data_IF_483719492918
#
_entry.id   IF_483719492918
#
_cell.length_a   1.000
_cell.length_b   1.000
_cell.length_c   1.000
_cell.angle_alpha   90.00
_cell.angle_beta   90.00
_cell.angle_gamma   90.00
#
_symmetry.space_group_name_H-M   'P 1'
#
loop_
_entity.id
_entity.type
_entity.pdbx_description
1 polymer ?
#
# COMPACT_ATOMS: atom_id res chain seq x y z
N UNK A 1 18.32 -11.35 8.19
CA UNK A 1 18.22 -11.24 6.45
C UNK A 1 17.99 -10.03 6.56
N UNK A 2 18.20 -8.43 5.79
CA UNK A 2 17.91 -7.45 5.69
C UNK A 2 17.26 -7.19 4.76
N UNK A 3 15.88 -6.62 4.78
CA UNK A 3 15.23 -6.10 4.13
C UNK A 3 15.01 -4.71 3.74
N UNK A 4 14.84 -4.12 2.49
CA UNK A 4 14.83 -2.60 2.46
C UNK A 4 13.63 -2.04 2.59
N UNK A 5 13.27 -0.95 2.94
CA UNK A 5 11.68 -0.05 2.90
C UNK A 5 10.81 -0.53 1.54
N UNK A 6 9.55 -0.66 1.45
CA UNK A 6 8.93 -0.78 0.38
C UNK A 6 9.45 -0.29 -0.93
N UNK A 7 9.47 -1.16 -1.94
CA UNK A 7 10.11 -0.85 -3.40
C UNK A 7 8.70 0.19 -4.40
N UNK A 8 8.46 -0.78 -4.29
CA UNK A 8 6.57 -0.90 -4.89
C UNK A 8 5.74 -1.46 -4.78
N UNK A 9 4.55 -0.62 -4.84
CA UNK A 9 3.35 -1.11 -4.76
C UNK A 9 2.42 -1.09 -6.14
N UNK A 10 2.21 -2.56 -6.15
CA UNK A 10 1.60 -3.12 -7.46
C UNK A 10 0.03 -2.68 -7.31
N UNK A 11 -0.55 -2.02 -8.57
CA UNK A 11 -1.82 -1.79 -8.88
C UNK A 11 -2.50 -2.18 -10.20
N UNK A 12 -3.61 -3.21 -9.49
CA UNK A 12 -4.03 -3.67 -10.74
C UNK A 12 -5.31 -2.50 -11.08
N UNK A 13 -5.46 -2.47 -12.28
CA UNK A 13 -6.47 -1.80 -12.60
C UNK A 13 -7.02 -1.77 -14.04
N UNK A 14 -8.43 -1.62 -14.26
CA UNK A 14 -9.00 -1.76 -15.35
C UNK A 14 -8.57 -0.79 -16.63
N UNK A 15 -8.15 0.43 -16.52
CA UNK A 15 -7.57 1.38 -17.25
C UNK A 15 -6.21 2.12 -16.38
N UNK A 16 -4.81 2.00 -17.27
CA UNK A 16 -4.02 2.15 -16.64
C UNK A 16 -3.54 3.63 -17.02
N UNK A 17 -4.41 4.33 -18.14
CA UNK A 17 -4.29 5.96 -18.00
C UNK A 17 -5.28 6.35 -17.06
N UNK A 18 -6.19 6.12 -16.59
CA UNK A 18 -7.52 6.24 -16.27
C UNK A 18 -6.66 7.08 -14.93
N UNK A 19 -5.81 6.27 -14.15
CA UNK A 19 -5.26 6.23 -12.41
C UNK A 19 -3.57 7.15 -12.92
N UNK A 20 -2.87 7.20 -13.93
CA UNK A 20 -1.66 7.27 -13.99
C UNK A 20 -1.70 8.64 -14.48
N UNK A 21 -2.58 9.40 -15.41
CA UNK A 21 -3.15 10.56 -15.48
C UNK A 21 -2.56 11.20 -14.75
N UNK A 22 -3.81 11.52 -13.86
CA UNK A 22 -4.00 12.45 -12.26
C UNK A 22 -2.37 12.46 -11.49
N UNK A 23 -1.91 11.48 -11.44
CA UNK A 23 -0.58 11.06 -10.83
C UNK A 23 -0.01 11.48 -11.23
N UNK A 24 0.44 12.06 -12.95
CA UNK A 24 1.32 12.39 -13.66
C UNK A 24 1.62 14.03 -13.33
N UNK A 25 0.30 14.53 -13.87
CA UNK A 25 -0.34 15.98 -14.36
C UNK A 25 -0.41 16.58 -12.55
N UNK A 26 -1.09 16.22 -11.36
CA UNK A 26 -1.10 16.54 -10.26
C UNK A 26 0.08 16.20 -9.12
N UNK A 27 0.42 15.11 -9.14
CA UNK A 27 1.07 14.54 -7.99
C UNK A 27 2.44 14.21 -8.28
N UNK A 28 3.01 14.89 -9.94
CA UNK A 28 4.73 14.88 -10.09
C UNK A 28 5.00 13.53 -10.43
N UNK A 29 4.23 12.50 -10.61
CA UNK A 29 4.87 11.03 -11.02
C UNK A 29 5.36 10.70 -12.66
N UNK A 30 6.66 10.40 -12.85
CA UNK A 30 6.92 10.00 -13.88
C UNK A 30 6.92 9.25 -14.02
N UNK A 31 6.41 8.74 -15.45
CA UNK A 31 6.11 7.16 -16.27
C UNK A 31 6.80 6.66 -16.97
N UNK A 32 7.51 5.40 -16.77
CA UNK A 32 8.16 4.83 -17.67
C UNK A 32 7.34 3.14 -18.21
N UNK A 33 7.12 3.14 -19.37
CA UNK A 33 6.45 2.23 -20.34
C UNK A 33 7.77 0.88 -20.06
N UNK A 34 6.68 -0.27 -19.37
CA UNK A 34 7.12 -1.67 -19.10
C UNK A 34 7.60 -2.64 -20.42
N UNK A 35 7.66 -3.52 -20.62
CA UNK A 35 7.72 -4.74 -21.53
C UNK A 35 6.46 -5.47 -20.28
N UNK A 36 5.61 -6.19 -21.24
CA UNK A 36 4.46 -6.92 -20.64
C UNK A 36 5.43 -7.93 -19.62
N UNK A 37 4.41 -8.03 -18.58
CA UNK A 37 5.02 -9.00 -17.63
C UNK A 37 5.42 -10.77 -18.35
N UNK A 38 6.74 -11.03 -17.84
CA UNK A 38 6.89 -12.86 -18.48
C UNK A 38 5.63 -13.75 -17.59
N UNK A 39 5.69 -14.77 -18.17
CA UNK A 39 4.85 -15.73 -18.39
C UNK A 39 4.94 -16.64 -16.71
N UNK A 40 6.46 -16.48 -15.99
CA UNK A 40 7.13 -17.01 -14.79
C UNK A 40 6.09 -15.87 -13.95
N UNK A 41 5.66 -14.39 -13.91
CA UNK A 41 4.57 -13.44 -12.90
C UNK A 41 3.15 -13.84 -13.00
N UNK A 42 3.19 -14.43 -14.22
CA UNK A 42 1.59 -15.04 -14.14
C UNK A 42 1.63 -16.38 -13.03
N UNK A 43 2.46 -17.30 -13.05
CA UNK A 43 2.47 -18.28 -11.99
C UNK A 43 2.33 -17.64 -10.75
N UNK A 44 3.48 -17.36 -10.48
CA UNK A 44 3.70 -16.49 -9.20
C UNK A 44 2.40 -15.44 -9.06
N UNK A 45 1.74 -14.98 -9.65
CA UNK A 45 -0.02 -14.20 -8.76
C UNK A 45 -0.48 -15.27 -8.93
N UNK A 46 -0.74 -16.51 -9.66
CA UNK A 46 -1.92 -17.16 -9.58
C UNK A 46 -2.52 -17.04 -10.48
N UNK A 47 -2.55 -16.27 -11.88
CA UNK A 47 -3.20 -15.51 -12.91
C UNK A 47 -3.89 -16.41 -13.27
N UNK A 48 -5.47 -16.84 -13.97
CA UNK A 48 -6.19 -17.49 -14.60
C UNK A 48 -5.76 -17.66 -15.75
N UNK A 49 -5.27 -18.96 -16.18
CA UNK A 49 -5.26 -19.62 -17.78
C UNK A 49 -5.71 -18.78 -19.17
N UNK A 50 -7.03 -18.02 -18.67
CA UNK A 50 -7.36 -16.81 -19.66
C UNK A 50 -6.50 -15.65 -19.74
N UNK A 51 -5.78 -15.16 -19.08
CA UNK A 51 -5.19 -13.78 -18.98
C UNK A 51 -4.42 -14.52 -20.40
N UNK A 52 -4.12 -13.55 -21.17
CA UNK A 52 -3.47 -13.53 -22.15
C UNK A 52 -2.08 -12.64 -22.39
N UNK A 53 -2.01 -11.32 -21.23
CA UNK A 53 -1.36 -10.61 -21.20
C UNK A 53 -1.58 -9.79 -20.00
N UNK A 54 -0.42 -9.36 -19.34
CA UNK A 54 -0.29 -8.30 -18.27
C UNK A 54 0.51 -7.06 -18.77
N UNK A 55 -0.10 -5.96 -19.25
CA UNK A 55 0.79 -4.47 -19.29
C UNK A 55 0.84 -3.98 -18.24
N UNK A 56 2.18 -3.35 -17.96
CA UNK A 56 2.80 -2.33 -17.14
C UNK A 56 3.13 -1.28 -17.63
N UNK A 57 3.03 -0.03 -16.28
CA UNK A 57 4.00 0.91 -16.16
C UNK A 57 4.35 1.21 -14.47
N UNK A 58 5.30 1.82 -14.87
CA UNK A 58 5.92 2.07 -13.46
C UNK A 58 5.89 3.36 -13.14
N UNK A 59 5.28 4.13 -12.30
CA UNK A 59 5.16 5.55 -12.42
C UNK A 59 6.22 5.89 -10.84
N UNK A 60 7.02 6.56 -10.73
CA UNK A 60 8.07 6.87 -9.86
C UNK A 60 7.74 8.43 -9.39
N UNK A 61 7.97 8.87 -8.18
CA UNK A 61 7.75 9.83 -7.85
C UNK A 61 8.50 10.89 -7.98
N UNK A 62 8.62 11.88 -8.68
CA UNK A 62 9.82 13.32 -8.76
C UNK A 62 10.22 13.19 -7.66
N UNK A 63 11.76 13.26 -7.53
CA UNK A 63 12.75 13.41 -6.83
C UNK A 63 12.36 14.95 -6.02
N UNK A 64 12.44 14.45 -4.84
CA UNK A 64 12.88 15.91 -4.00
C UNK A 64 14.20 15.94 -2.41
N UNK A 65 14.35 17.01 -2.00
CA UNK A 65 15.86 16.53 -1.06
C UNK A 65 15.46 15.63 -0.18
N UNK A 66 14.04 15.24 0.73
CA UNK A 66 13.41 14.80 1.41
C UNK A 66 13.88 13.02 0.89
N UNK A 67 13.70 12.81 -0.59
CA UNK A 67 13.39 11.81 -0.88
C UNK A 67 13.83 11.66 -2.44
N UNK A 68 15.13 11.48 -2.45
CA UNK A 68 16.10 11.17 -3.62
C UNK A 68 15.91 10.17 -4.57
N UNK A 69 16.07 10.32 -6.42
CA UNK A 69 15.38 9.45 -7.06
C UNK A 69 16.24 7.83 -6.80
N UNK A 70 15.93 7.39 -6.05
CA UNK A 70 16.67 5.69 -5.74
C UNK A 70 15.66 4.70 -5.96
N UNK A 71 14.00 5.22 -7.01
CA UNK A 71 13.13 4.00 -7.21
C UNK A 71 12.13 3.92 -6.36
N UNK A 72 12.57 3.82 -4.71
CA UNK A 72 11.71 3.29 -3.65
C UNK A 72 10.10 3.56 -3.46
N UNK A 73 9.14 3.10 -3.40
CA UNK A 73 7.96 3.32 -3.29
C UNK A 73 7.58 4.00 -4.51
N UNK A 74 7.65 3.06 -5.58
CA UNK A 74 6.96 3.25 -7.11
C UNK A 74 5.79 2.56 -7.04
N UNK A 75 5.11 3.32 -7.89
CA UNK A 75 3.51 2.33 -8.23
C UNK A 75 3.65 1.60 -9.25
N UNK A 76 3.92 0.18 -9.28
CA UNK A 76 3.56 0.01 -10.25
C UNK A 76 2.23 -0.67 -10.87
N UNK A 77 2.29 0.02 -11.79
CA UNK A 77 -0.08 -0.07 -12.49
C UNK A 77 0.33 -1.25 -13.23
N UNK A 78 -0.68 -2.40 -13.23
CA UNK A 78 -0.66 -3.26 -13.92
C UNK A 78 -2.24 -3.32 -15.03
N UNK A 79 -2.30 -3.97 -15.69
CA UNK A 79 -3.58 -4.56 -16.19
C UNK A 79 -3.67 -5.65 -17.42
N UNK A 80 -4.62 -6.83 -16.75
CA UNK A 80 -4.58 -8.13 -17.14
C UNK A 80 -5.57 -7.93 -18.34
N UNK A 81 -5.20 -8.69 -19.40
CA UNK A 81 -6.19 -8.85 -20.47
C UNK A 81 -6.66 -10.44 -20.90
N UNK A 82 -7.56 -10.33 -21.45
CA UNK A 82 -8.41 -11.75 -22.09
C UNK A 82 -9.10 -11.79 -20.87
N UNK A 83 -9.09 -11.46 -19.35
CA UNK A 83 -9.98 -12.07 -18.07
C UNK A 83 -10.91 -11.15 -17.39
N UNK A 84 -11.61 -11.83 -16.86
CA UNK A 84 -12.92 -11.16 -16.01
C UNK A 84 -11.90 -10.52 -14.87
N UNK A 85 -12.38 -9.01 -14.61
CA UNK A 85 -11.68 -8.91 -13.21
C UNK A 85 -13.40 -8.10 -12.15
N UNK A 86 -12.27 -8.53 -10.74
CA UNK A 86 -13.56 -7.12 -10.26
C UNK A 86 -12.58 -6.42 -9.05
N UNK A 87 -13.27 -5.41 -8.54
CA UNK A 87 -12.71 -4.56 -7.69
C UNK A 87 -12.12 -5.61 -6.33
N UNK A 88 -11.37 -5.68 -5.69
CA UNK A 88 -10.81 -6.48 -4.32
C UNK A 88 -11.80 -5.99 -3.37
N UNK A 89 -11.45 -4.45 -3.04
CA UNK A 89 -12.49 -3.78 -1.82
C UNK A 89 -13.48 -2.96 -2.70
N UNK A 90 -14.74 -3.57 -3.49
CA UNK A 90 -15.86 -2.77 -4.04
C UNK A 90 -16.22 -1.46 -3.26
N UNK A 91 -16.54 -1.80 -1.63
CA UNK A 91 -16.87 -0.89 -0.73
C UNK A 91 -15.95 0.44 -0.54
N UNK A 92 -14.73 0.33 -0.47
CA UNK A 92 -13.31 1.08 -0.43
C UNK A 92 -13.75 1.49 1.28
N UNK A 93 -14.66 0.99 2.14
CA UNK A 93 -14.82 0.93 3.57
C UNK A 93 -13.74 1.08 4.18
N UNK A 94 -12.96 1.98 5.06
CA UNK A 94 -12.06 2.17 6.12
C UNK A 94 -12.23 0.82 7.27
N UNK A 95 -13.23 0.49 7.31
CA UNK A 95 -13.96 -0.60 8.34
C UNK A 95 -14.08 -1.97 7.60
N UNK A 96 -13.92 -1.99 6.34
CA UNK A 96 -14.12 -3.16 5.61
C UNK A 96 -12.64 -4.30 5.61
N UNK A 97 -12.37 -5.69 5.96
CA UNK A 97 -11.29 -6.01 6.19
C UNK A 97 -10.85 -6.91 4.87
N UNK A 98 -9.54 -7.27 5.08
CA UNK A 98 -8.85 -8.14 3.91
C UNK A 98 -8.09 -6.96 2.85
N UNK A 99 -7.02 -7.74 2.44
CA UNK A 99 -5.86 -6.92 1.53
C UNK A 99 -5.34 -5.99 2.03
N UNK A 100 -4.65 -5.50 1.02
CA UNK A 100 -4.31 -3.68 1.63
C UNK A 100 -5.31 -2.81 1.25
N UNK A 101 -5.66 -2.22 2.21
CA UNK A 101 -6.65 -0.80 2.06
C UNK A 101 -5.97 0.20 1.16
N UNK A 102 -4.78 0.79 1.51
CA UNK A 102 -4.36 1.93 1.20
C UNK A 102 -3.14 1.65 0.80
N UNK A 103 -2.20 2.77 0.16
CA UNK A 103 -0.99 3.36 0.65
C UNK A 103 -0.92 4.52 0.87
N UNK A 104 0.35 4.98 1.23
CA UNK A 104 0.44 6.52 2.54
C UNK A 104 1.77 6.94 1.55
N UNK A 105 1.01 8.23 1.27
CA UNK A 105 2.41 9.61 0.86
C UNK A 105 2.20 10.73 1.55
N UNK A 106 3.39 11.32 1.63
CA UNK A 106 3.34 12.90 2.33
C UNK A 106 3.41 13.98 1.30
N UNK A 107 3.23 15.00 1.67
CA UNK A 107 2.61 16.36 0.56
C UNK A 107 2.86 17.61 1.64
N UNK A 108 3.96 18.47 0.97
CA UNK A 108 3.71 19.66 1.49
C UNK A 108 2.56 20.30 1.17
N UNK A 109 1.59 20.32 0.75
CA UNK A 109 0.46 20.70 0.60
C UNK A 109 -0.58 19.78 0.24
N UNK A 110 -1.30 19.50 1.00
CA UNK A 110 -2.06 18.39 0.61
C UNK A 110 -3.59 18.61 0.64
N UNK A 111 -4.15 20.28 0.47
CA UNK A 111 -5.07 20.77 0.34
C UNK A 111 -5.40 21.24 -1.21
N UNK A 112 -4.21 21.67 -1.21
CA UNK A 112 -3.66 22.06 -3.21
C UNK A 112 -3.91 20.63 -3.82
N UNK A 113 -3.09 19.38 -3.40
CA UNK A 113 -2.90 18.23 -4.30
C UNK A 113 -4.22 17.44 -4.56
N UNK A 114 -5.12 18.06 -3.18
CA UNK A 114 -5.97 16.80 -2.92
C UNK A 114 -7.50 17.50 -3.91
N UNK A 115 -7.70 18.89 -3.81
CA UNK A 115 -8.64 19.65 -4.74
C UNK A 115 -8.04 19.44 -6.18
N UNK A 116 -6.73 19.29 -6.54
CA UNK A 116 -6.47 19.11 -7.94
C UNK A 116 -6.41 18.10 -8.46
N UNK A 117 -6.83 16.70 -7.54
CA UNK A 117 -7.44 15.33 -7.67
C UNK A 117 -8.72 15.27 -7.54
N UNK A 118 -9.13 16.05 -6.73
CA UNK A 118 -10.88 16.01 -7.16
C UNK A 118 -11.16 16.63 -8.66
N UNK A 119 -10.84 17.61 -9.16
CA UNK A 119 -10.54 17.67 -10.51
C UNK A 119 -10.65 16.94 -11.84
N UNK A 120 -10.07 15.70 -11.55
CA UNK A 120 -10.04 14.30 -12.24
C UNK A 120 -10.70 13.00 -12.08
N UNK A 121 -11.91 13.37 -10.87
CA UNK A 121 -12.87 12.42 -10.16
C UNK A 121 -12.98 11.33 -9.26
N UNK A 122 -11.50 12.23 -8.59
CA UNK A 122 -11.42 11.77 -7.00
C UNK A 122 -11.99 12.06 -6.03
N UNK A 123 -12.42 11.44 -5.13
CA UNK A 123 -13.66 11.37 -3.80
C UNK A 123 -12.62 11.20 -2.53
N UNK A 124 -13.15 11.09 -1.37
CA UNK A 124 -13.42 10.86 -0.22
C UNK A 124 -14.34 10.57 0.90
N UNK A 125 -14.43 9.91 1.70
CA UNK A 125 -15.29 9.68 2.66
C UNK A 125 -15.56 10.85 3.53
N UNK A 126 -14.36 11.65 3.47
CA UNK A 126 -13.98 12.68 4.75
C UNK A 126 -13.94 13.73 3.68
N UNK A 127 -13.98 14.97 4.29
CA UNK A 127 -13.03 16.00 3.91
C UNK A 127 -11.36 15.91 5.05
N UNK A 128 -10.28 17.00 4.43
CA UNK A 128 -8.94 16.34 5.42
C UNK A 128 -9.02 17.30 7.05
N UNK A 129 -8.58 16.08 7.10
CA UNK A 129 -8.71 16.20 8.70
C UNK A 129 -7.23 16.53 9.84
N UNK A 130 -7.11 17.69 10.40
CA UNK A 130 -6.49 17.48 11.69
C UNK A 130 -5.98 16.89 12.92
N UNK A 131 -4.91 15.71 12.86
CA UNK A 131 -5.09 14.90 13.59
C UNK A 131 -3.60 15.30 14.65
N UNK A 132 -3.92 14.92 16.07
CA UNK A 132 -3.02 14.77 16.46
C UNK A 132 -2.43 13.67 17.94
N UNK A 133 -1.35 13.14 17.59
CA UNK A 133 -1.46 11.88 18.80
C UNK A 133 -0.21 12.13 19.48
N UNK A 134 0.33 11.96 20.55
CA UNK A 134 1.50 11.60 21.32
C UNK A 134 2.51 12.09 20.50
N UNK A 135 2.92 11.21 19.07
CA UNK A 135 4.12 11.00 18.88
C UNK A 135 4.05 11.91 17.28
N UNK A 136 2.64 12.04 16.83
CA UNK A 136 2.67 13.01 15.51
C UNK A 136 1.57 14.02 15.29
N UNK A 137 1.57 14.92 14.65
CA UNK A 137 0.28 16.09 14.30
C UNK A 137 0.65 16.09 12.68
N UNK A 138 -0.39 15.68 12.06
CA UNK A 138 -0.87 15.38 10.70
C UNK A 138 -2.06 16.28 10.27
N UNK A 139 -1.76 16.46 8.85
CA UNK A 139 -3.27 17.09 8.40
C UNK A 139 -3.08 15.54 7.09
N UNK A 140 -4.53 14.91 7.05
CA UNK A 140 -4.41 13.78 6.60
C UNK A 140 -5.77 13.71 5.50
N UNK A 141 -5.93 13.12 4.35
CA UNK A 141 -7.18 12.39 3.82
C UNK A 141 -7.20 11.82 2.95
N UNK A 142 -7.97 10.18 3.01
CA UNK A 142 -8.12 9.03 2.76
C UNK A 142 -8.75 9.33 1.13
N UNK A 143 -8.15 9.55 -0.13
CA UNK A 143 -8.63 9.76 -1.25
C UNK A 143 -9.01 8.59 -2.07
N UNK A 144 -9.81 8.74 -2.41
CA UNK A 144 -10.67 7.36 -3.14
C UNK A 144 -10.51 7.65 -5.14
N UNK A 145 -9.43 6.90 -5.57
CA UNK A 145 -9.24 7.03 -6.96
C UNK A 145 -10.39 6.22 -8.13
N UNK A 146 -9.56 5.97 -9.24
CA UNK A 146 -10.09 5.11 -9.96
C UNK A 146 -10.30 4.05 -9.52
N UNK A 147 -11.03 2.95 -9.78
CA UNK A 147 -10.75 1.28 -9.85
C UNK A 147 -10.28 1.03 -8.77
N UNK A 148 -10.87 1.89 -7.24
CA UNK A 148 -10.44 1.31 -6.05
C UNK A 148 -9.36 1.32 -5.46
N UNK A 149 -8.57 2.28 -6.12
CA UNK A 149 -7.28 2.46 -5.54
C UNK A 149 -7.35 4.19 -4.69
N UNK A 150 -6.96 3.83 -3.24
CA UNK A 150 -6.81 4.64 -2.08
C UNK A 150 -5.75 5.08 -2.00
N UNK A 151 -5.54 6.16 -1.37
CA UNK A 151 -4.35 6.59 -1.39
C UNK A 151 -4.31 7.63 -0.16
N UNK A 152 -3.91 7.75 1.30
CA UNK A 152 -3.51 8.23 1.89
C UNK A 152 -2.75 9.05 1.92
N UNK A 153 -3.27 10.78 1.81
CA UNK A 153 -2.20 11.95 1.40
C UNK A 153 -2.26 12.73 2.66
N UNK A 154 -0.88 12.44 3.26
CA UNK A 154 -0.50 13.16 4.58
C UNK A 154 0.35 14.33 4.75
N UNK A 155 -0.11 15.48 5.42
CA UNK A 155 0.44 16.33 5.24
C UNK A 155 1.51 16.59 6.98
N UNK A 156 2.51 16.46 7.16
CA UNK A 156 3.29 16.00 8.18
C UNK A 156 3.55 17.39 9.24
N UNK A 157 2.94 17.92 10.24
CA UNK A 157 3.20 19.21 10.67
C UNK A 157 4.25 18.69 12.07
N UNK A 158 4.23 17.92 12.68
CA UNK A 158 5.59 17.12 13.67
C UNK A 158 5.54 15.93 13.72
N UNK A 159 6.27 15.26 13.82
CA UNK A 159 7.76 15.52 13.55
C UNK A 159 8.32 16.16 11.76
N UNK A 160 7.96 17.21 11.93
CA UNK A 160 8.15 17.72 10.29
C UNK A 160 9.04 17.20 8.87
N UNK A 161 8.59 16.91 8.39
CA UNK A 161 9.34 16.12 6.46
C UNK A 161 10.34 17.48 6.21
N UNK A 162 11.45 17.86 6.51
CA UNK A 162 12.42 18.39 6.02
C UNK A 162 12.72 18.24 4.23
N UNK A 163 12.84 19.16 3.44
CA UNK A 163 13.02 18.35 2.17
C UNK A 163 11.60 18.07 0.88
N UNK A 164 10.69 18.53 2.03
CA UNK A 164 9.41 18.06 0.76
C UNK A 164 9.41 18.84 -0.24
N UNK A 165 9.02 18.99 -1.46
CA UNK A 165 8.83 19.63 -2.60
C UNK A 165 7.73 20.64 -2.38
N UNK A 166 8.03 21.91 -1.81
CA UNK A 166 7.05 23.07 -1.68
C UNK A 166 6.00 23.33 -2.61
N UNK A 167 5.59 23.00 -3.70
CA UNK A 167 4.66 22.88 -4.66
C UNK A 167 3.49 21.55 -4.74
N UNK A 168 3.98 20.51 -3.14
CA UNK A 168 2.94 19.83 -2.55
C UNK A 168 3.18 18.31 -3.35
N UNK A 169 4.08 18.17 -4.17
CA UNK A 169 3.84 17.09 -5.34
C UNK A 169 4.31 15.84 -4.27
N UNK A 170 3.67 14.84 -3.90
CA UNK A 170 3.88 13.58 -3.83
C UNK A 170 5.05 13.31 -3.20
N UNK A 171 5.52 12.82 -1.72
CA UNK A 171 6.40 11.27 -1.89
C UNK A 171 6.88 10.40 -2.70
N UNK A 172 7.47 8.92 -2.01
CA UNK A 172 7.12 7.79 -2.54
C UNK A 172 6.49 6.96 -1.38
N UNK A 173 5.86 6.42 -1.69
CA UNK A 173 5.08 5.67 -1.01
C UNK A 173 5.80 5.18 0.18
N UNK A 174 5.47 5.74 1.40
CA UNK A 174 6.06 5.34 2.65
C UNK A 174 5.55 4.12 3.58
N UNK A 175 4.49 4.03 3.46
CA UNK A 175 3.80 3.04 4.27
C UNK A 175 2.63 2.64 3.76
N UNK A 176 1.83 1.65 4.44
CA UNK A 176 0.39 1.26 3.96
C UNK A 176 -0.48 0.42 5.14
N UNK A 177 -1.79 1.06 4.65
CA UNK A 177 -2.86 0.35 5.74
C UNK A 177 -3.36 -0.79 5.54
N UNK A 178 -3.35 -2.02 6.35
CA UNK A 178 -4.19 -3.08 6.38
C UNK A 178 -4.97 -2.82 7.48
N UNK A 179 -6.76 -3.13 7.24
CA UNK A 179 -7.44 -2.87 8.14
C UNK A 179 -8.14 -4.98 8.26
N UNK A 180 -7.65 -5.29 9.69
CA UNK A 180 -8.00 -6.51 9.75
C UNK A 180 -8.86 -6.75 10.99
N UNK A 181 -9.21 -7.95 10.75
CA UNK A 181 -10.36 -8.49 11.74
C UNK A 181 -9.45 -9.48 12.98
N UNK A 182 -8.09 -10.25 13.03
CA UNK A 182 -7.84 -10.75 13.89
C UNK A 182 -6.50 -9.90 13.89
N UNK A 183 -6.57 -9.29 14.55
CA UNK A 183 -5.24 -8.33 15.30
C UNK A 183 -4.24 -8.78 15.58
N UNK A 184 -4.19 -10.02 16.62
CA UNK A 184 -3.28 -11.14 17.22
C UNK A 184 -2.50 -11.55 15.91
N UNK A 185 -3.10 -12.37 15.28
CA UNK A 185 -2.83 -13.13 13.99
C UNK A 185 -2.03 -12.11 12.98
N UNK A 186 -2.50 -10.53 13.23
CA UNK A 186 -1.77 -10.18 11.84
C UNK A 186 -0.09 -9.73 12.56
N UNK A 187 -0.68 -9.23 13.68
CA UNK A 187 0.74 -8.80 14.44
C UNK A 187 1.57 -10.03 14.52
N UNK A 188 1.45 -11.18 14.90
CA UNK A 188 2.45 -12.44 14.90
C UNK A 188 2.83 -12.44 13.51
N UNK A 189 1.72 -12.39 12.62
CA UNK A 189 2.50 -12.31 10.98
C UNK A 189 3.72 -11.47 10.70
N UNK A 190 3.77 -10.82 11.06
CA UNK A 190 4.71 -9.44 10.60
C UNK A 190 5.82 -9.34 11.59
N UNK A 191 5.69 -9.27 12.76
CA UNK A 191 6.40 -9.56 13.77
C UNK A 191 7.05 -10.74 13.90
N UNK A 192 6.65 -12.00 13.90
CA UNK A 192 7.05 -13.14 14.71
C UNK A 192 7.61 -14.00 13.08
N UNK A 193 6.80 -13.96 11.87
CA UNK A 193 7.35 -14.93 10.53
C UNK A 193 7.78 -14.09 9.60
N UNK A 194 7.86 -12.37 9.33
CA UNK A 194 8.55 -11.73 8.43
C UNK A 194 9.45 -11.29 9.54
N UNK A 195 9.70 -11.50 10.54
CA UNK A 195 10.91 -10.28 11.23
C UNK A 195 11.24 -8.76 11.12
N UNK A 196 9.72 -7.71 10.96
CA UNK A 196 9.51 -6.85 10.87
C UNK A 196 9.69 -6.47 12.30
N UNK A 197 10.04 -5.35 12.40
CA UNK A 197 9.95 -4.47 13.64
C UNK A 197 9.01 -4.06 14.05
N UNK A 198 8.12 -3.71 15.28
CA UNK A 198 7.10 -3.32 15.61
C UNK A 198 8.10 -1.80 15.99
N UNK A 199 7.20 -0.91 15.66
CA UNK A 199 7.43 0.54 15.85
C UNK A 199 6.75 0.73 17.14
N UNK A 200 5.60 0.70 16.79
CA UNK A 200 4.24 1.61 17.32
C UNK A 200 3.30 0.39 17.59
N UNK A 201 2.76 0.44 18.76
CA UNK A 201 1.38 -0.19 18.89
C UNK A 201 0.40 0.95 19.62
N UNK A 202 -0.66 1.43 19.48
CA UNK A 202 -1.55 2.11 20.06
C UNK A 202 -3.42 1.33 20.48
N UNK A 203 -3.95 2.00 21.29
CA UNK A 203 -5.54 1.68 21.31
C UNK A 203 -5.98 3.49 21.19
N UNK A 204 -6.64 3.77 20.40
CA UNK A 204 -7.44 5.28 20.42
C UNK A 204 -8.99 4.63 21.20
N UNK A 205 -8.98 5.03 22.45
CA UNK A 205 -10.20 4.58 23.15
C UNK A 205 -11.44 5.72 23.09
N UNK A 206 -10.36 7.02 22.66
CA UNK A 206 -11.56 8.60 22.85
C UNK A 206 -11.41 9.34 21.53
N UNK A 207 -12.31 9.51 21.08
CA UNK A 207 -12.46 10.38 19.66
C UNK A 207 -13.08 11.94 20.16
N UNK A 208 -10.89 12.37 20.09
CA UNK A 208 -11.43 13.91 20.38
C UNK A 208 -12.56 14.78 20.25
N UNK A 209 -12.42 14.97 18.87
CA UNK A 209 -13.86 16.16 18.20
C UNK A 209 -13.94 14.86 17.35
N UNK A 210 -16.11 15.24 17.25
CA UNK A 210 -16.63 15.10 16.05
C UNK A 210 -15.96 15.33 14.70
N UNK A 211 -15.86 14.50 13.61
CA UNK A 211 -15.46 14.76 12.18
C UNK A 211 -13.88 14.52 12.54
N UNK A 212 -12.59 14.40 13.10
CA UNK A 212 -11.34 14.26 13.17
C UNK A 212 -11.31 12.45 13.14
N UNK A 213 -11.56 12.16 11.84
CA UNK A 213 -11.06 10.53 11.56
C UNK A 213 -10.43 10.45 9.79
N UNK A 214 -8.98 10.17 10.55
CA UNK A 214 -7.97 10.73 9.92
C UNK A 214 -8.39 8.90 8.57
N UNK A 215 -8.46 7.98 9.08
CA UNK A 215 -9.24 6.59 8.07
C UNK A 215 -10.56 7.04 7.01
N UNK A 216 -11.44 8.40 7.36
CA UNK A 216 -12.29 8.40 6.27
C UNK A 216 -13.69 7.95 7.16
N UNK A 217 -13.48 7.74 7.99
CA UNK A 217 -15.01 6.88 8.57
C UNK A 217 -15.58 8.32 8.38
N UNK A 218 -16.98 8.23 8.40
CA UNK A 218 -18.54 9.08 7.96
C UNK A 218 -18.68 9.55 9.57
N UNK A 219 -18.49 10.27 9.94
CA UNK A 219 -18.68 11.58 11.16
C UNK A 219 -19.82 10.88 12.01
N UNK A 220 -20.81 10.57 11.99
CA UNK A 220 -21.51 9.61 12.51
C UNK A 220 -21.01 8.57 13.28
N UNK A 221 -20.30 7.51 12.85
CA UNK A 221 -19.27 6.77 13.12
C UNK A 221 -17.95 7.01 13.94
N UNK A 222 -17.73 8.02 13.33
CA UNK A 222 -16.00 8.67 14.08
C UNK A 222 -16.40 8.75 15.45
N UNK A 223 -17.08 9.42 16.04
CA UNK A 223 -17.42 9.66 17.37
C UNK A 223 -17.22 8.76 18.34
N UNK A 224 -17.18 7.49 18.38
CA UNK A 224 -17.25 6.50 18.99
C UNK A 224 -16.48 5.46 18.99
N UNK A 225 -15.47 5.25 16.93
CA UNK A 225 -14.53 4.74 16.49
C UNK A 225 -13.54 4.13 17.41
N UNK A 226 -13.50 3.42 18.43
CA UNK A 226 -12.22 2.78 18.74
C UNK A 226 -11.76 2.14 17.97
N UNK A 227 -10.02 1.95 18.00
CA UNK A 227 -9.07 1.33 17.40
C UNK A 227 -8.17 0.61 18.02
N UNK A 228 -7.34 -0.31 17.58
CA UNK A 228 -6.32 -0.87 17.82
C UNK A 228 -5.46 -0.61 16.42
N UNK A 229 -4.16 -0.21 16.62
CA UNK A 229 -3.07 0.44 15.87
C UNK A 229 -2.05 -0.58 16.04
N UNK A 230 -0.99 -0.94 15.15
CA UNK A 230 0.54 -1.28 15.10
C UNK A 230 0.78 -0.81 13.90
N UNK A 231 2.35 -0.35 13.97
CA UNK A 231 3.07 -0.06 12.65
C UNK A 231 3.96 -1.19 13.04
N UNK A 232 4.63 -1.57 12.05
CA UNK A 232 5.59 -2.28 11.77
C UNK A 232 6.45 -1.49 10.56
N UNK A 233 7.87 -2.04 10.63
CA UNK A 233 8.94 -2.04 9.34
C UNK A 233 9.88 -2.67 8.94
N UNK A 234 9.91 -3.10 7.87
CA UNK A 234 11.36 -3.97 7.98
C UNK A 234 12.49 -3.40 8.49
N UNK A 235 13.56 -4.27 9.30
CA UNK A 235 14.55 -4.53 10.20
C UNK A 235 15.57 -3.49 9.87
N UNK A 236 15.50 -2.45 11.17
CA UNK A 236 16.57 -1.39 10.79
C UNK A 236 16.42 -0.18 9.38
N UNK A 237 15.16 -0.42 9.04
CA UNK A 237 14.66 1.11 7.77
C UNK A 237 14.18 1.61 8.72
N UNK A 238 13.97 2.94 8.21
CA UNK A 238 13.65 4.49 8.45
C UNK A 238 12.16 4.67 8.48
N UNK A 239 11.53 3.91 7.58
CA UNK A 239 10.22 3.93 6.45
C UNK A 239 10.07 2.73 5.75
N UNK A 240 8.98 2.77 4.99
CA UNK A 240 8.24 0.94 4.34
C UNK A 240 7.77 0.35 5.45
N UNK A 241 6.76 1.41 6.02
CA UNK A 241 5.61 0.61 7.18
C UNK A 241 5.03 -0.33 6.63
N UNK A 242 4.11 -1.22 7.01
CA UNK A 242 2.95 -1.97 7.20
C UNK A 242 1.84 -1.11 8.66
N UNK A 243 1.14 -0.27 8.32
CA UNK A 243 0.06 -0.31 9.56
C UNK A 243 -1.12 -1.18 9.46
N UNK A 244 -1.46 -1.72 10.74
CA UNK A 244 -2.36 -2.64 10.83
C UNK A 244 -3.50 -1.74 11.71
N UNK A 245 -4.54 -1.98 11.36
CA UNK A 245 -6.17 -0.90 11.91
C UNK A 245 -7.27 -2.38 12.67
N UNK A 246 -7.19 -2.26 13.86
CA UNK A 246 -8.38 -3.10 14.15
C UNK A 246 -9.65 -2.23 14.41
N UNK A 247 -11.04 -1.81 13.83
CA UNK A 247 -11.75 -1.36 14.13
C UNK A 247 -12.91 -2.06 15.40
N UNK A 248 -12.78 -1.85 16.23
CA UNK A 248 -13.50 -2.11 17.75
C UNK A 248 -14.69 -2.11 17.64
N UNK A 249 -15.42 -1.70 17.13
CA UNK A 249 -16.85 -1.11 17.03
C UNK A 249 -17.40 -1.00 16.03
N UNK A 250 -17.16 -1.04 14.72
CA UNK A 250 -17.53 -1.70 13.37
C UNK A 250 -16.98 -2.37 12.53
N UNK A 251 -17.85 -3.44 12.38
CA UNK A 251 -17.52 -4.72 11.55
C UNK A 251 -17.79 -4.70 10.07
N UNK A 252 -17.43 -4.63 9.11
CA UNK A 252 -17.04 -4.71 7.89
C UNK A 252 -17.58 -5.98 7.28
N UNK A 253 -17.27 -5.97 5.71
CA UNK A 253 -17.29 -6.94 4.94
C UNK A 253 -15.52 -7.42 5.05
N UNK A 254 -15.63 -8.45 4.61
CA UNK A 254 -14.45 -9.07 5.02
C UNK A 254 -14.03 -9.76 3.04
N UNK A 255 -12.76 -8.86 2.31
CA UNK A 255 -12.43 -9.07 0.68
C UNK A 255 -11.06 -9.87 0.81
N UNK A 256 -10.90 -10.73 1.74
CA UNK A 256 -9.51 -11.21 1.17
C UNK A 256 -9.68 -12.55 0.37
N UNK A 257 -11.13 -13.35 0.03
CA UNK A 257 -10.68 -13.98 -1.36
C UNK A 257 -10.87 -13.28 -2.40
N UNK A 258 -10.97 -11.75 -2.39
CA UNK A 258 -11.41 -11.19 -3.47
C UNK A 258 -9.76 -10.07 -3.83
N UNK A 259 -8.77 -10.30 -2.72
CA UNK A 259 -7.45 -9.50 -2.70
C UNK A 259 -6.71 -10.54 -3.39
N UNK A 260 -7.03 -10.55 -4.92
CA UNK A 260 -5.91 -12.02 -5.32
C UNK A 260 -5.84 -11.34 -6.88
N UNK A 261 -4.74 -11.46 -8.00
CA UNK A 261 -4.62 -11.50 -9.36
C UNK A 261 -5.72 -11.93 -9.98
N UNK A 262 -6.65 -11.38 -10.67
CA UNK A 262 -6.28 -10.64 -11.63
C UNK A 262 -7.31 -9.18 -11.36
N UNK A 263 -8.02 -9.53 -10.13
CA UNK A 263 -8.65 -8.63 -9.54
C UNK A 263 -8.00 -6.74 -9.13
N UNK A 264 -8.90 -6.33 -9.42
CA UNK A 264 -8.36 -4.19 -9.63
C UNK A 264 -8.58 -4.09 -8.25
N UNK A 265 -7.30 -3.16 -7.72
CA UNK A 265 -7.01 -2.78 -6.45
C UNK A 265 -5.19 -2.77 -6.13
N UNK A 266 -5.03 -2.41 -4.70
CA UNK A 266 -3.67 -2.67 -4.45
C UNK A 266 -2.95 -4.33 -4.48
N UNK A 267 -2.53 -4.74 -5.37
CA UNK A 267 -2.12 -6.35 -5.35
C UNK A 267 -1.44 -6.73 -4.24
N UNK A 268 0.12 -5.70 -4.03
CA UNK A 268 0.87 -6.24 -3.59
C UNK A 268 2.06 -5.08 -2.92
N UNK A 269 2.68 -5.52 -2.27
CA UNK A 269 3.89 -4.47 -1.65
C UNK A 269 5.43 -5.30 -2.15
N UNK A 270 5.88 -5.14 -2.42
CA UNK A 270 7.12 -5.17 -3.03
C UNK A 270 8.74 -4.61 -2.05
N UNK A 271 9.27 -5.68 -1.18
CA UNK A 271 9.91 -5.11 -0.72
C UNK A 271 11.52 -6.06 -1.34
N UNK A 272 12.69 -5.58 -1.51
CA UNK A 272 14.16 -6.09 -1.72
C UNK A 272 14.88 -6.72 -0.64
N UNK A 273 15.23 -7.84 -0.41
CA UNK A 273 16.15 -8.73 0.49
C UNK A 273 17.71 -8.96 -0.05
N UNK A 274 18.55 -9.18 0.72
CA UNK A 274 19.75 -10.12 0.50
C UNK A 274 19.85 -10.54 -0.59
N UNK A 275 18.68 -11.90 0.03
CA UNK A 275 18.62 -13.48 -0.49
C UNK A 275 17.30 -13.68 -0.55
N UNK A 276 16.48 -13.70 -1.83
CA UNK A 276 15.07 -14.14 -1.42
C UNK A 276 14.52 -14.99 -1.21
N UNK A 277 15.53 -16.25 -1.79
CA UNK A 277 15.49 -17.74 -1.41
C UNK A 277 15.68 -18.49 -0.32
N UNK A 278 16.56 -17.90 0.52
CA UNK A 278 16.94 -17.80 1.52
C UNK A 278 16.33 -17.45 3.13
N UNK A 279 15.64 -16.10 2.40
CA UNK A 279 14.23 -15.64 3.19
C UNK A 279 13.14 -16.85 3.65
N UNK A 280 13.05 -16.91 2.03
CA UNK A 280 11.66 -17.84 2.06
C UNK A 280 12.34 -18.80 2.88
N UNK A 281 12.98 -19.46 2.91
CA UNK A 281 13.22 -20.94 3.91
C UNK A 281 13.28 -20.31 5.33
N UNK A 282 13.74 -19.22 5.25
CA UNK A 282 13.67 -18.69 7.20
C UNK A 282 12.25 -18.49 7.47
N UNK A 283 11.24 -17.90 6.91
CA UNK A 283 9.76 -17.47 6.23
C UNK A 283 9.32 -19.17 7.10
N UNK A 284 9.22 -19.90 6.19
CA UNK A 284 8.96 -21.90 6.17
C UNK A 284 9.15 -22.01 7.66
N UNK A 285 10.89 -21.83 7.61
CA UNK A 285 11.28 -22.39 9.33
C UNK A 285 10.50 -22.10 10.75
N UNK A 286 9.93 -20.52 10.46
CA UNK A 286 9.03 -20.03 11.03
C UNK A 286 7.43 -20.31 11.47
N UNK A 287 7.12 -21.30 10.36
CA UNK A 287 6.04 -21.89 10.68
C UNK A 287 4.97 -21.01 9.31
N UNK A 288 5.73 -20.23 8.44
CA UNK A 288 5.17 -19.03 7.52
C UNK A 288 5.01 -20.12 6.28
N UNK A 289 3.08 -19.28 5.21
CA UNK A 289 3.31 -20.20 4.32
C UNK A 289 3.05 -19.63 3.40
N UNK A 290 4.52 -19.78 2.10
CA UNK A 290 4.48 -18.73 1.00
C UNK A 290 3.22 -19.41 0.31
N UNK A 291 2.45 -18.21 -0.35
CA UNK A 291 1.78 -18.02 -1.51
C UNK A 291 2.53 -18.44 -2.77
N UNK A 292 3.60 -17.53 -3.78
CA UNK A 292 4.30 -18.27 -4.39
C UNK A 292 5.90 -18.49 -4.18
N UNK A 293 6.33 -19.59 -4.15
CA UNK A 293 7.35 -20.27 -4.51
C UNK A 293 8.46 -19.55 -4.74
N UNK A 294 10.01 -19.53 -4.73
CA UNK A 294 11.00 -18.72 -5.35
C UNK A 294 10.97 -19.28 -6.66
N UNK A 295 10.97 -17.87 -7.53
CA UNK A 295 11.55 -18.04 -8.72
C UNK A 295 11.89 -16.69 -9.53
N UNK A 296 13.07 -17.79 -10.39
CA UNK A 296 13.62 -16.45 -10.72
C UNK A 296 12.91 -15.86 -12.65
N UNK A 297 13.02 -14.59 -12.45
CA UNK A 297 12.19 -14.36 -13.53
C UNK A 297 12.69 -12.61 -13.83
N UNK A 298 12.41 -12.15 -15.19
CA UNK A 298 12.88 -10.68 -15.46
C UNK A 298 11.71 -10.01 -15.25
N UNK A 299 11.84 -9.17 -14.08
CA UNK A 299 11.47 -7.97 -13.66
C UNK A 299 11.66 -6.60 -13.85
N UNK A 300 11.15 -6.05 -14.78
CA UNK A 300 11.56 -4.57 -15.90
C UNK A 300 11.05 -3.52 -14.56
N UNK A 301 12.03 -2.48 -14.60
CA UNK A 301 13.49 -2.21 -14.64
C UNK A 301 14.55 -3.36 -13.81
N UNK A 302 14.47 -4.10 -13.21
CA UNK A 302 15.64 -4.35 -11.86
C UNK A 302 15.97 -5.38 -12.79
N UNK A 303 15.64 -6.13 -14.33
CA UNK A 303 16.42 -7.15 -14.58
C UNK A 303 15.82 -8.12 -14.23
N UNK A 304 16.68 -9.58 -13.66
CA UNK A 304 16.54 -11.04 -13.10
C UNK A 304 16.65 -10.42 -11.89
N UNK A 305 16.06 -11.53 -11.30
CA UNK A 305 15.67 -11.34 -9.49
C UNK A 305 15.06 -12.94 -9.56
N UNK A 306 15.55 -12.94 -8.21
CA UNK A 306 14.59 -14.08 -7.57
C UNK A 306 13.42 -13.61 -6.59
N UNK A 307 12.26 -13.70 -6.65
CA UNK A 307 11.17 -13.50 -6.08
C UNK A 307 9.84 -14.49 -5.64
N UNK A 308 9.50 -14.30 -4.21
CA UNK A 308 8.77 -14.92 -3.88
C UNK A 308 7.71 -13.77 -3.28
N UNK A 309 6.46 -14.67 -2.74
CA UNK A 309 5.60 -13.99 -1.48
C UNK A 309 4.82 -14.62 -0.95
N UNK A 310 4.05 -14.03 0.43
CA UNK A 310 3.47 -14.22 1.50
C UNK A 310 2.86 -13.74 1.49
N UNK A 311 1.36 -14.49 2.00
CA UNK A 311 -0.17 -13.94 1.81
C UNK A 311 -0.24 -13.89 3.50
N UNK A 312 -0.99 -13.05 3.76
CA UNK A 312 -1.16 -12.44 5.48
C UNK A 312 -2.52 -13.26 5.80
N UNK A 313 -2.80 -13.06 7.34
CA UNK A 313 -4.33 -13.83 7.69
C UNK A 313 -5.26 -13.25 6.96
N UNK A 314 -5.20 -11.50 6.68
CA UNK A 314 -5.96 -10.79 6.49
C UNK A 314 -6.23 -10.29 4.70
N UNK A 315 -5.25 -11.28 4.07
CA UNK A 315 -4.86 -11.45 2.67
C UNK A 315 -4.58 -10.26 1.73
N UNK A 316 -3.60 -9.88 2.47
CA UNK A 316 -2.77 -8.76 2.03
C UNK A 316 -1.49 -10.14 1.49
N UNK A 317 -0.80 -9.80 -0.01
CA UNK A 317 -0.15 -10.53 -0.75
C UNK A 317 1.42 -9.41 -0.47
N UNK A 318 2.68 -9.85 -0.07
CA UNK A 318 3.78 -9.08 0.12
C UNK A 318 4.77 -9.75 -0.54
N UNK A 319 5.37 -9.25 -1.48
CA UNK A 319 6.45 -9.87 -2.26
C UNK A 319 7.81 -9.43 -1.99
N UNK A 320 8.79 -10.64 -2.07
CA UNK A 320 10.09 -10.20 -1.42
C UNK A 320 11.06 -10.85 -2.88
N UNK A 321 11.78 -10.11 -3.12
CA UNK A 321 12.77 -10.20 -4.12
C UNK A 321 14.25 -9.91 -4.00
N UNK A 322 15.32 -10.19 -4.84
CA UNK A 322 16.91 -10.66 -4.63
C UNK A 322 17.19 -10.22 -5.97
N UNK A 323 18.08 -9.22 -6.17
CA UNK A 323 18.82 -8.87 -7.54
C UNK A 323 20.00 -10.45 -7.74
#
# INVERSE_FOLDING_TARGET
MQTKPVQEAVVSVFDIERLARPLIEVCGYVETVLPDAPSEQFAAWHVPSECTRIEQRLLVPSPSEAFPADGRGALRLVRFHGVEQKVMRSSQRSWDTGGIFDVDVFSADLDRVYRALQRHGWTAMGEPVDYSEAMFSVRQVVAIGPDGFVLAIIQRYEPFVEGLDPTGLLSPVFNSTQVVSDFDAAVRFYGETLDFELQMTCKIEDVVEPGADVLGLPLPHARDARRELAIFKPQGASEGGIELVRNLDMHGKRWDAECIAPNVGILCLRFEVDDAAAYAAEIEGRGGVLYARPVTLEVAPLGIVTLFSVRSPEGAIIEFYSL
#
